data_IF_992311419636
#
_entry.id   IF_992311419636
#
_cell.length_a   1.000
_cell.length_b   1.000
_cell.length_c   1.000
_cell.angle_alpha   90.00
_cell.angle_beta   90.00
_cell.angle_gamma   90.00
#
_symmetry.space_group_name_H-M   'P 1'
#
loop_
_entity.id
_entity.type
_entity.pdbx_description
1 polymer ?
#
# COMPACT_ATOMS: atom_id res chain seq x y z
N UNK A 1 26.11 0.00 28.28
CA UNK A 1 24.74 0.02 27.88
C UNK A 1 24.76 1.87 27.42
N UNK A 2 25.99 2.48 27.63
CA UNK A 2 26.31 4.21 26.81
C UNK A 2 26.22 3.68 25.02
N UNK A 3 26.89 2.90 25.08
CA UNK A 3 27.24 2.74 23.27
C UNK A 3 26.08 2.85 22.19
N UNK A 4 24.83 2.27 22.90
CA UNK A 4 23.64 2.51 22.07
C UNK A 4 22.58 3.47 22.38
N UNK A 5 22.78 3.91 23.45
CA UNK A 5 21.92 5.08 24.22
C UNK A 5 21.20 6.53 22.98
N UNK A 6 21.98 6.54 22.61
CA UNK A 6 21.94 7.72 21.40
C UNK A 6 20.53 6.83 20.33
N UNK A 7 20.88 5.50 19.79
CA UNK A 7 20.34 5.07 18.88
C UNK A 7 18.87 4.87 19.23
N UNK A 8 18.44 4.43 20.81
CA UNK A 8 17.40 4.00 22.02
C UNK A 8 16.92 5.22 21.67
N UNK A 9 17.75 6.64 22.10
CA UNK A 9 16.94 7.73 22.01
C UNK A 9 16.23 7.78 20.63
N UNK A 10 16.90 8.00 19.45
CA UNK A 10 16.20 8.58 18.67
C UNK A 10 15.41 7.41 18.08
N UNK A 11 15.58 6.41 18.07
CA UNK A 11 14.14 5.19 17.96
C UNK A 11 12.96 5.72 18.86
N UNK A 12 12.96 5.54 19.72
CA UNK A 12 12.10 6.20 21.10
C UNK A 12 11.19 7.32 20.77
N UNK A 13 11.85 8.32 20.21
CA UNK A 13 11.38 9.39 19.71
C UNK A 13 10.45 9.40 18.38
N UNK A 14 11.29 9.19 17.50
CA UNK A 14 10.15 8.92 16.05
C UNK A 14 9.73 7.92 16.22
N UNK A 15 9.43 6.51 17.11
CA UNK A 15 8.65 5.52 17.02
C UNK A 15 7.08 6.43 18.33
N UNK A 16 6.88 7.24 19.55
CA UNK A 16 6.41 7.90 20.21
C UNK A 16 5.86 9.04 18.88
N UNK A 17 7.02 9.83 18.67
CA UNK A 17 6.06 10.73 17.82
C UNK A 17 5.23 9.87 16.43
N UNK A 18 5.51 9.23 15.59
CA UNK A 18 4.82 8.58 14.48
C UNK A 18 3.87 7.56 15.12
N UNK A 19 3.62 7.39 16.35
CA UNK A 19 2.61 6.65 16.51
C UNK A 19 1.79 7.36 17.10
N UNK A 20 1.76 8.47 17.71
CA UNK A 20 0.94 9.47 18.26
C UNK A 20 0.39 9.96 17.33
N UNK A 21 1.17 10.69 16.45
CA UNK A 21 0.62 10.97 15.20
C UNK A 21 -0.02 10.10 14.16
N UNK A 22 -0.40 9.16 14.03
CA UNK A 22 -1.54 7.39 13.80
C UNK A 22 -2.65 7.85 14.59
N UNK A 23 -2.46 8.15 16.15
CA UNK A 23 -3.74 8.20 17.01
C UNK A 23 -4.36 9.65 16.68
N UNK A 24 -3.53 10.61 16.33
CA UNK A 24 -4.29 11.91 16.34
C UNK A 24 -5.18 11.83 15.16
N UNK A 25 -4.48 10.94 13.64
CA UNK A 25 -4.67 11.00 12.78
C UNK A 25 -6.08 10.22 12.68
N UNK A 26 -6.24 9.41 13.45
CA UNK A 26 -7.63 8.68 13.54
C UNK A 26 -9.07 9.28 13.92
N UNK A 27 -8.54 10.61 14.46
CA UNK A 27 -9.89 11.82 14.88
C UNK A 27 -9.83 12.89 13.47
N UNK A 28 -9.12 13.08 12.76
CA UNK A 28 -9.14 14.09 11.50
C UNK A 28 -9.69 13.44 10.37
N UNK A 29 -10.63 14.18 9.95
CA UNK A 29 -11.55 14.12 9.10
C UNK A 29 -12.42 12.61 9.66
N UNK A 30 -12.89 12.08 10.18
CA UNK A 30 -13.42 10.94 11.27
C UNK A 30 -14.69 11.63 10.87
N UNK A 31 -15.18 10.45 9.80
CA UNK A 31 -16.97 9.98 9.35
C UNK A 31 -17.76 9.71 10.15
N UNK A 32 -18.81 10.09 9.75
CA UNK A 32 -19.90 10.03 10.83
C UNK A 32 -20.68 8.36 10.71
N UNK A 33 -20.54 7.68 10.10
CA UNK A 33 -20.04 6.77 10.21
C UNK A 33 -19.15 5.44 9.83
N UNK A 34 -18.27 4.70 10.70
CA UNK A 34 -17.27 3.96 10.36
C UNK A 34 -17.50 2.17 9.76
N UNK A 35 -19.21 2.46 9.59
CA UNK A 35 -19.42 0.71 9.58
C UNK A 35 -20.05 0.41 8.23
N UNK A 36 -19.70 2.07 7.24
CA UNK A 36 -20.17 1.69 5.93
C UNK A 36 -18.55 1.06 5.35
N UNK A 37 -18.60 0.37 4.41
CA UNK A 37 -17.63 -0.33 3.58
C UNK A 37 -16.43 0.55 3.37
N UNK A 38 -17.31 1.33 2.39
CA UNK A 38 -16.83 2.32 1.76
C UNK A 38 -15.95 3.79 2.47
N UNK A 39 -15.96 3.95 4.06
CA UNK A 39 -15.47 4.67 4.39
C UNK A 39 -14.35 3.85 5.24
N UNK A 40 -14.56 2.88 5.70
CA UNK A 40 -13.67 2.02 6.53
C UNK A 40 -12.59 0.88 5.16
N UNK A 41 -13.03 1.12 3.97
CA UNK A 41 -11.86 0.52 3.13
C UNK A 41 -11.62 1.38 2.16
N UNK A 42 -12.40 2.86 1.82
CA UNK A 42 -11.91 3.23 0.69
C UNK A 42 -11.10 4.86 1.08
N UNK A 43 -11.46 5.32 2.99
CA UNK A 43 -11.41 6.57 3.46
C UNK A 43 -12.48 7.52 2.84
N UNK A 44 -13.49 7.24 2.79
CA UNK A 44 -14.72 8.13 2.04
C UNK A 44 -14.46 8.34 0.64
N UNK A 45 -13.18 7.80 -0.39
CA UNK A 45 -12.47 8.44 -1.30
C UNK A 45 -12.44 9.68 -1.17
N UNK A 46 -12.40 10.32 -0.48
CA UNK A 46 -11.73 11.73 -0.20
C UNK A 46 -11.07 12.54 0.04
N UNK A 47 -9.91 11.58 -0.09
CA UNK A 47 -8.29 11.77 -0.50
C UNK A 47 -7.81 11.90 -1.67
N UNK A 48 -7.56 13.82 -1.40
CA UNK A 48 -6.96 13.83 -2.79
C UNK A 48 -5.84 13.43 -3.46
N UNK A 49 -5.06 13.61 -4.63
CA UNK A 49 -4.02 13.11 -5.31
C UNK A 49 -2.57 13.16 -4.29
N UNK A 50 -2.17 14.40 -3.23
CA UNK A 50 -1.21 14.37 -2.71
C UNK A 50 -1.02 13.49 -1.81
N UNK A 51 -2.47 12.94 -0.97
CA UNK A 51 -2.45 11.73 0.13
C UNK A 51 -2.63 10.72 -0.37
N UNK A 52 -2.96 10.40 -1.67
CA UNK A 52 -2.81 9.11 -2.21
C UNK A 52 -1.40 8.95 -2.57
N UNK A 53 -1.09 10.11 -3.47
CA UNK A 53 0.49 9.35 -3.81
C UNK A 53 1.35 9.09 -2.75
N UNK A 54 1.14 9.90 -0.90
CA UNK A 54 1.85 9.25 -0.30
C UNK A 54 1.08 8.06 0.03
N UNK A 55 0.25 7.66 0.28
CA UNK A 55 -0.26 6.30 0.53
C UNK A 55 0.17 5.18 -0.53
N UNK A 56 -0.01 5.37 -1.82
CA UNK A 56 1.09 4.66 -2.56
C UNK A 56 2.69 4.42 -2.67
N UNK A 57 2.90 5.46 -2.56
CA UNK A 57 4.66 5.74 -2.14
C UNK A 57 4.64 5.18 -0.98
N UNK A 58 4.14 4.82 0.18
CA UNK A 58 4.48 4.02 1.26
C UNK A 58 3.84 3.00 1.33
N UNK A 59 3.23 2.20 0.54
CA UNK A 59 2.96 0.71 0.51
C UNK A 59 3.93 0.25 -0.85
N UNK A 60 4.75 0.67 -1.99
CA UNK A 60 5.26 0.41 -2.84
C UNK A 60 6.97 0.86 -2.06
N UNK A 61 7.24 1.47 -1.51
CA UNK A 61 8.71 1.35 -1.09
C UNK A 61 8.84 1.21 0.67
N UNK A 62 8.93 -0.03 0.32
CA UNK A 62 8.62 -0.61 2.23
C UNK A 62 10.44 -1.06 2.18
N UNK A 63 10.85 -1.93 3.96
CA UNK A 63 11.58 -2.42 4.06
C UNK A 63 12.54 -2.84 3.41
N UNK A 64 11.75 -3.49 2.49
CA UNK A 64 12.32 -4.41 1.18
C UNK A 64 13.49 -3.46 0.96
N UNK A 65 12.76 -2.39 0.09
CA UNK A 65 13.56 -1.55 -1.14
C UNK A 65 14.89 -1.08 -0.15
N UNK A 66 15.04 -0.74 0.91
CA UNK A 66 15.83 0.36 1.37
C UNK A 66 16.96 -0.68 2.70
N UNK A 67 16.93 -1.78 2.88
CA UNK A 67 17.49 -3.06 3.42
C UNK A 67 18.01 -3.91 2.68
N UNK A 68 17.14 -4.69 1.83
CA UNK A 68 17.13 -6.14 1.06
C UNK A 68 17.63 -5.79 -0.24
N UNK A 69 17.39 -4.84 -0.78
CA UNK A 69 18.20 -4.78 -1.87
C UNK A 69 19.53 -3.76 -1.82
N UNK A 70 20.19 -3.28 -0.82
CA UNK A 70 20.92 -2.39 -0.83
C UNK A 70 22.05 -3.76 -0.15
N UNK A 71 21.64 -4.43 0.80
CA UNK A 71 22.30 -5.91 1.25
C UNK A 71 22.76 -6.88 -0.06
N UNK A 72 21.56 -7.32 -0.38
CA UNK A 72 22.05 -7.78 -1.83
C UNK A 72 23.09 -7.43 -2.74
N UNK A 73 22.91 -6.08 -2.98
CA UNK A 73 24.42 -5.02 -3.60
C UNK A 73 24.95 -5.41 -3.00
N UNK A 74 25.96 -5.51 -2.00
CA UNK A 74 26.82 -5.61 -0.98
C UNK A 74 26.95 -7.12 -1.46
N UNK A 75 25.98 -8.09 -1.38
CA UNK A 75 26.56 -9.75 -1.54
C UNK A 75 26.97 -10.04 -2.67
N UNK A 76 26.31 -9.62 -3.41
CA UNK A 76 26.23 -10.31 -5.04
C UNK A 76 26.85 -9.06 -6.74
N UNK A 77 26.80 -7.78 -5.69
CA UNK A 77 27.83 -7.18 -6.62
C UNK A 77 26.66 -6.07 -7.51
N UNK A 78 27.27 -6.22 -8.41
CA UNK A 78 26.34 -5.96 -9.82
C UNK A 78 25.01 -6.48 -10.22
N UNK A 79 24.92 -7.84 -10.12
CA UNK A 79 23.83 -8.41 -9.94
C UNK A 79 22.19 -7.65 -9.06
N UNK A 80 22.40 -7.18 -7.95
CA UNK A 80 21.57 -6.29 -7.26
C UNK A 80 21.35 -5.21 -7.84
N UNK A 81 21.84 -4.97 -9.10
CA UNK A 81 21.00 -3.40 -9.89
C UNK A 81 20.05 -3.84 -10.33
N UNK A 82 19.79 -5.30 -10.66
CA UNK A 82 18.52 -5.58 -11.32
C UNK A 82 17.56 -4.90 -11.13
N UNK A 83 17.21 -4.53 -9.58
CA UNK A 83 16.14 -3.83 -9.18
C UNK A 83 16.14 -2.37 -10.43
N UNK A 84 16.96 -1.91 -10.66
CA UNK A 84 16.65 -0.39 -11.34
C UNK A 84 16.08 -0.52 -12.28
N UNK A 85 16.47 -1.53 -13.26
CA UNK A 85 15.95 -1.27 -14.88
C UNK A 85 14.54 -2.29 -15.02
N UNK A 86 14.33 -3.14 -13.85
CA UNK A 86 13.40 -3.64 -14.01
C UNK A 86 11.89 -3.03 -12.91
N UNK A 87 12.29 -2.17 -12.23
CA UNK A 87 11.15 -1.05 -11.62
C UNK A 87 11.26 -0.16 -12.77
N UNK A 88 12.11 0.26 -13.43
CA UNK A 88 11.37 1.43 -14.44
C UNK A 88 10.84 0.70 -16.01
N UNK A 89 10.96 -0.42 -15.80
CA UNK A 89 10.20 -1.34 -16.61
C UNK A 89 8.81 -1.25 -16.14
N UNK A 90 8.47 -2.09 -14.79
CA UNK A 90 7.39 -2.57 -14.33
C UNK A 90 6.16 -1.27 -13.90
N UNK A 91 6.82 -0.25 -13.68
CA UNK A 91 6.43 1.11 -13.14
C UNK A 91 5.37 1.35 -13.99
N UNK A 92 5.18 1.73 -15.64
CA UNK A 92 4.59 1.82 -16.35
C UNK A 92 3.26 0.98 -16.89
N UNK A 93 4.23 -0.29 -16.72
CA UNK A 93 2.86 -1.59 -17.30
C UNK A 93 2.32 -2.06 -15.95
N UNK A 94 2.57 -1.64 -14.70
CA UNK A 94 1.66 -1.48 -13.57
C UNK A 94 0.46 -0.63 -13.72
N UNK A 95 0.78 0.81 -13.95
CA UNK A 95 0.20 2.07 -13.83
C UNK A 95 -0.61 2.12 -14.93
N UNK A 96 -0.84 1.23 -16.30
CA UNK A 96 -1.25 1.48 -16.76
C UNK A 96 -2.71 0.60 -17.13
N UNK A 97 -2.32 -0.78 -16.09
CA UNK A 97 -3.08 -1.70 -15.73
C UNK A 97 -4.50 -1.09 -14.51
N UNK A 98 -3.12 -0.25 -13.66
CA UNK A 98 -4.11 0.13 -12.55
C UNK A 98 -4.93 1.13 -12.26
N UNK A 99 -4.81 2.61 -12.95
CA UNK A 99 -5.37 3.52 -13.88
C UNK A 99 -6.75 3.32 -14.78
N UNK A 100 -6.56 1.95 -15.54
CA UNK A 100 -7.82 1.25 -15.65
C UNK A 100 -8.77 0.55 -14.58
N UNK A 101 -8.05 -0.06 -14.22
CA UNK A 101 -8.48 -1.19 -13.15
C UNK A 101 -9.47 0.40 -11.93
N UNK A 102 -8.68 1.58 -11.52
CA UNK A 102 -9.30 2.65 -11.21
C UNK A 102 -10.61 3.50 -11.73
N UNK A 103 -10.46 3.35 -12.75
CA UNK A 103 -11.51 4.15 -13.90
C UNK A 103 -12.79 3.29 -13.99
N UNK A 104 -12.67 1.94 -13.96
CA UNK A 104 -14.00 0.80 -13.63
C UNK A 104 -14.65 1.33 -12.66
N UNK A 105 -13.53 0.46 -11.08
CA UNK A 105 -13.37 0.89 -9.95
C UNK A 105 -14.73 1.56 -9.69
N UNK A 106 -14.05 2.91 -10.28
CA UNK A 106 -14.30 4.11 -9.96
C UNK A 106 -16.33 4.41 -10.44
N UNK A 107 -16.17 4.17 -11.35
CA UNK A 107 -17.88 4.41 -12.13
C UNK A 107 -18.41 3.14 -11.84
N UNK A 108 -18.22 2.19 -11.26
CA UNK A 108 -19.10 0.89 -10.81
C UNK A 108 -19.08 0.85 -9.33
N UNK A 109 -18.64 1.65 -8.70
CA UNK A 109 -18.73 1.40 -6.44
C UNK A 109 -18.03 0.21 -6.77
N UNK A 110 -16.89 -0.32 -7.13
CA UNK A 110 -15.97 -1.34 -6.90
C UNK A 110 -15.25 -1.12 -5.54
N UNK A 111 -15.08 -2.03 -4.36
CA UNK A 111 -14.50 -1.87 -2.99
C UNK A 111 -13.43 -2.97 -3.31
N UNK A 112 -13.80 -3.85 -3.79
CA UNK A 112 -12.41 -5.31 -3.71
C UNK A 112 -12.45 -5.56 -5.48
N UNK A 113 -11.33 -6.18 -5.35
CA UNK A 113 -10.68 -7.07 -6.56
C UNK A 113 -11.31 -8.23 -6.99
N UNK A 114 -12.77 -8.52 -6.31
CA UNK A 114 -13.42 -9.28 -6.41
C UNK A 114 -14.66 -8.78 -6.60
N UNK A 115 -15.09 -8.01 -6.53
CA UNK A 115 -15.89 -6.92 -7.27
C UNK A 115 -15.85 -6.63 -8.69
N UNK A 116 -15.03 -6.41 -9.15
CA UNK A 116 -14.83 -6.04 -10.21
C UNK A 116 -14.62 -7.59 -11.08
N UNK A 117 -14.04 -8.75 -11.06
CA UNK A 117 -14.09 -10.18 -10.62
C UNK A 117 -15.43 -10.43 -11.20
N UNK A 118 -16.77 -10.05 -9.88
CA UNK A 118 -17.49 -10.69 -10.32
C UNK A 118 -18.53 -9.81 -11.31
N UNK A 119 -18.31 -8.60 -11.09
CA UNK A 119 -19.03 -7.80 -12.41
C UNK A 119 -18.37 -8.01 -13.95
N UNK A 120 -16.84 -8.54 -13.98
CA UNK A 120 -16.81 -8.34 -15.19
C UNK A 120 -16.86 -10.05 -15.84
N UNK A 121 -17.25 -10.75 -15.32
CA UNK A 121 -17.48 -12.76 -15.67
C UNK A 121 -18.76 -12.68 -14.82
N UNK A 122 -19.23 -12.33 -14.22
CA UNK A 122 -20.44 -12.53 -13.65
C UNK A 122 -20.65 -14.06 -13.03
N UNK A 123 -19.40 -14.93 -12.50
CA UNK A 123 -19.10 -15.52 -12.19
C UNK A 123 -18.73 -15.63 -10.00
N UNK A 124 -19.69 -16.21 -9.26
CA UNK A 124 -19.49 -15.26 -7.82
C UNK A 124 -18.44 -16.48 -7.53
N UNK A 125 -18.28 -17.68 -8.06
CA UNK A 125 -17.23 -18.65 -7.94
C UNK A 125 -15.89 -17.76 -8.00
N UNK A 126 -15.28 -17.62 -9.13
CA UNK A 126 -14.33 -16.65 -9.45
C UNK A 126 -14.08 -15.74 -8.27
N UNK A 127 -14.89 -14.89 -8.18
CA UNK A 127 -15.04 -14.12 -7.21
C UNK A 127 -14.49 -14.87 -5.53
N UNK A 128 -14.57 -15.82 -5.72
CA UNK A 128 -14.74 -16.15 -4.13
C UNK A 128 -13.12 -16.77 -4.25
N UNK A 129 -12.78 -17.33 -5.39
CA UNK A 129 -11.32 -17.91 -5.66
C UNK A 129 -10.59 -16.77 -4.99
N UNK A 130 -10.67 -15.72 -6.41
CA UNK A 130 -9.74 -14.52 -6.36
C UNK A 130 -9.95 -13.73 -4.82
N UNK A 131 -10.96 -13.38 -3.41
CA UNK A 131 -11.20 -13.00 -2.82
C UNK A 131 -10.04 -13.78 -1.63
N UNK A 132 -10.30 -14.99 -1.66
CA UNK A 132 -9.27 -16.40 -0.76
C UNK A 132 -8.21 -16.17 -1.23
N UNK A 133 -7.57 -16.10 -1.88
CA UNK A 133 -6.44 -15.75 -3.50
C UNK A 133 -6.23 -14.00 -2.87
N UNK A 134 -6.45 -13.43 -2.42
CA UNK A 134 -6.27 -11.98 -1.84
C UNK A 134 -6.25 -12.01 -0.29
N UNK A 135 -6.55 -12.86 0.67
CA UNK A 135 -6.61 -13.17 1.81
C UNK A 135 -5.45 -13.77 2.25
N UNK A 136 -4.77 -14.78 1.47
CA UNK A 136 -3.91 -15.69 1.39
C UNK A 136 -2.74 -14.98 0.65
N UNK A 137 -2.54 -14.20 -0.02
CA UNK A 137 -1.52 -13.20 -0.34
C UNK A 137 -1.27 -12.30 0.88
N UNK A 138 -1.99 -11.63 1.60
CA UNK A 138 -1.63 -10.85 2.93
C UNK A 138 -1.22 -11.32 3.93
#
# INVERSE_FOLDING_TARGET
MSEHLTEIIVFSVLFLLVSGMGFVAARWRRPDNLATLDEWGLGGRSFGAWITWFLVGGDLYTAYTFVAVPALLWGAGATGFFAVPYTIVVYPIVFLVLLRLWSVSHVHGFVTPADFVRARFGSPLLALLIAITGIVAT
#
